data_IF_048400391507
#
_entry.id   IF_048400391507
#
_cell.length_a   1.000
_cell.length_b   1.000
_cell.length_c   1.000
_cell.angle_alpha   90.00
_cell.angle_beta   90.00
_cell.angle_gamma   90.00
#
_symmetry.space_group_name_H-M   'P 1'
#
loop_
_entity.id
_entity.type
_entity.pdbx_description
1 polymer ?
#
# COMPACT_ATOMS: atom_id res chain seq x y z
N UNK A 1 14.36 -33.20 20.65
CA UNK A 1 12.84 -33.74 20.90
C UNK A 1 12.23 -33.17 19.72
N UNK A 2 11.97 -34.11 18.73
CA UNK A 2 10.80 -33.45 17.79
C UNK A 2 9.62 -34.19 17.73
N UNK A 3 8.54 -32.82 18.39
CA UNK A 3 7.41 -32.61 18.82
C UNK A 3 6.29 -32.71 17.46
N UNK A 4 6.24 -33.98 16.46
CA UNK A 4 5.71 -33.98 15.62
C UNK A 4 3.89 -33.88 15.71
N UNK A 5 3.35 -32.80 15.60
CA UNK A 5 1.65 -32.59 15.37
C UNK A 5 1.09 -33.47 14.96
N UNK A 6 0.51 -34.63 15.49
CA UNK A 6 -0.44 -35.52 15.07
C UNK A 6 -1.61 -34.72 15.18
N UNK A 7 -2.14 -35.54 14.28
CA UNK A 7 -3.42 -35.06 13.64
C UNK A 7 -4.59 -35.18 14.43
N UNK A 8 -4.51 -34.13 15.22
CA UNK A 8 -6.09 -34.28 15.80
C UNK A 8 -7.33 -33.87 15.26
N UNK A 9 -8.36 -34.28 15.26
CA UNK A 9 -9.62 -34.47 14.71
C UNK A 9 -9.86 -33.19 14.82
N UNK A 10 -10.02 -32.18 13.43
CA UNK A 10 -10.48 -30.76 13.12
C UNK A 10 -11.91 -30.22 13.66
N UNK A 11 -13.17 -31.13 13.49
CA UNK A 11 -14.13 -30.94 14.60
C UNK A 11 -14.04 -30.66 15.74
N UNK A 12 -13.33 -31.60 16.46
CA UNK A 12 -13.21 -31.63 17.86
C UNK A 12 -12.66 -29.68 18.52
N UNK A 13 -11.28 -29.78 17.37
CA UNK A 13 -10.82 -28.34 17.84
C UNK A 13 -12.21 -26.84 17.63
N UNK A 14 -13.03 -27.33 16.58
CA UNK A 14 -14.35 -26.35 16.39
C UNK A 14 -15.51 -26.37 17.55
N UNK A 15 -15.25 -27.31 18.22
CA UNK A 15 -16.08 -27.61 19.37
C UNK A 15 -15.85 -26.95 20.39
N UNK A 16 -14.47 -26.88 21.08
CA UNK A 16 -14.24 -26.35 22.12
C UNK A 16 -13.85 -24.56 22.31
N UNK A 17 -13.89 -23.84 20.97
CA UNK A 17 -13.57 -22.38 21.27
C UNK A 17 -15.25 -21.75 20.97
N UNK A 18 -15.68 -21.15 22.15
CA UNK A 18 -16.77 -20.10 21.97
C UNK A 18 -16.65 -18.80 21.40
N UNK A 19 -15.31 -18.06 20.66
CA UNK A 19 -14.88 -17.28 20.56
C UNK A 19 -14.62 -17.35 18.65
N UNK A 20 -14.75 -18.40 17.89
CA UNK A 20 -14.40 -18.32 16.65
C UNK A 20 -15.14 -17.15 15.70
N UNK A 21 -14.00 -16.68 15.17
CA UNK A 21 -14.53 -15.27 14.46
C UNK A 21 -14.30 -15.81 13.09
N UNK A 22 -14.99 -15.82 11.93
CA UNK A 22 -14.49 -15.90 10.44
C UNK A 22 -15.14 -14.43 9.99
N UNK A 23 -14.60 -13.56 9.79
CA UNK A 23 -14.30 -12.51 8.69
C UNK A 23 -15.07 -12.63 7.43
N UNK A 24 -15.94 -12.21 7.37
CA UNK A 24 -16.15 -12.04 5.34
C UNK A 24 -15.70 -10.29 4.93
N UNK A 25 -15.31 -10.99 3.53
CA UNK A 25 -14.98 -9.76 2.82
C UNK A 25 -16.20 -9.72 1.79
N UNK A 26 -16.84 -9.25 1.65
CA UNK A 26 -18.03 -9.01 0.04
C UNK A 26 -17.79 -8.13 -0.89
N UNK A 27 -18.14 -8.37 -1.83
CA UNK A 27 -18.26 -7.12 -3.19
C UNK A 27 -19.28 -6.50 -3.09
N UNK A 28 -19.66 -5.47 -4.05
CA UNK A 28 -20.85 -5.23 -4.89
C UNK A 28 -22.20 -5.20 -4.62
N UNK A 29 -21.77 -6.85 -5.18
CA UNK A 29 -23.14 -7.80 -5.43
C UNK A 29 -23.56 -8.96 -4.43
N UNK A 30 -22.51 -8.39 -2.76
CA UNK A 30 -22.55 -10.11 -2.11
C UNK A 30 -22.05 -11.09 -2.20
N UNK A 31 -21.10 -11.25 -3.58
CA UNK A 31 -20.13 -12.37 -3.11
C UNK A 31 -18.84 -11.85 -2.69
N UNK A 32 -18.90 -12.89 -1.76
CA UNK A 32 -17.26 -13.45 -1.18
C UNK A 32 -16.52 -13.24 -1.61
N UNK A 33 -15.57 -12.38 -1.52
CA UNK A 33 -14.04 -12.08 -2.71
C UNK A 33 -13.01 -12.46 -1.24
N UNK A 34 -13.09 -12.53 0.16
CA UNK A 34 -12.25 -13.16 1.13
C UNK A 34 -12.75 -13.65 1.92
N UNK A 35 -11.62 -14.55 2.90
CA UNK A 35 -12.11 -14.72 4.30
C UNK A 35 -10.84 -14.80 5.31
N UNK A 36 -10.80 -14.44 6.32
CA UNK A 36 -10.12 -14.68 7.57
C UNK A 36 -10.74 -15.29 8.53
N UNK A 37 -9.97 -16.56 9.17
CA UNK A 37 -10.39 -17.05 10.25
C UNK A 37 -9.42 -16.91 11.58
N UNK A 38 -9.98 -16.07 12.45
CA UNK A 38 -9.06 -15.54 13.33
C UNK A 38 -9.22 -15.82 15.04
N UNK A 39 -9.58 -16.88 15.22
CA UNK A 39 -10.13 -17.41 16.59
C UNK A 39 -9.16 -16.80 17.11
N UNK A 40 -9.66 -16.96 18.80
CA UNK A 40 -9.63 -16.29 20.08
C UNK A 40 -8.70 -17.57 20.86
N UNK A 41 -7.22 -17.57 21.55
CA UNK A 41 -7.13 -18.41 22.06
C UNK A 41 -6.91 -18.15 23.41
N UNK A 42 -6.34 -18.75 24.12
CA UNK A 42 -5.15 -19.02 25.07
C UNK A 42 -3.78 -19.70 24.80
N UNK A 43 -2.39 -18.91 25.27
CA UNK A 43 -1.33 -19.58 25.02
C UNK A 43 -0.98 -20.56 26.39
N UNK A 44 0.10 -21.46 26.35
CA UNK A 44 0.77 -21.91 27.04
C UNK A 44 0.74 -21.39 28.44
N UNK A 45 0.72 -20.09 28.29
CA UNK A 45 0.73 -18.97 29.96
C UNK A 45 -0.14 -18.66 30.95
N UNK A 46 -1.63 -18.99 29.94
CA UNK A 46 -2.72 -18.56 30.15
C UNK A 46 -3.03 -16.98 29.48
N UNK A 47 -2.40 -16.62 28.70
CA UNK A 47 -2.64 -15.51 28.25
C UNK A 47 -3.29 -15.38 27.12
N UNK A 48 -4.41 -14.76 26.75
CA UNK A 48 -5.19 -14.64 25.45
C UNK A 48 -4.02 -14.37 24.60
N UNK A 49 -4.67 -14.94 22.95
CA UNK A 49 -4.04 -14.57 21.95
C UNK A 49 -5.07 -14.58 20.70
N UNK A 50 -4.34 -14.20 19.70
CA UNK A 50 -5.36 -13.92 18.59
C UNK A 50 -4.98 -14.75 17.64
N UNK A 51 -4.98 -16.09 17.41
CA UNK A 51 -4.39 -16.64 16.29
C UNK A 51 -5.11 -16.90 15.20
N UNK A 52 -4.49 -16.38 14.00
CA UNK A 52 -4.19 -16.44 12.43
C UNK A 52 -4.10 -17.51 11.45
N UNK A 53 -5.24 -18.55 11.49
CA UNK A 53 -5.28 -19.56 10.82
C UNK A 53 -4.91 -19.75 9.45
N UNK A 54 -6.30 -19.18 8.60
CA UNK A 54 -6.51 -19.25 7.46
C UNK A 54 -7.47 -18.29 7.34
N UNK A 55 -6.45 -17.68 5.75
CA UNK A 55 -7.15 -16.57 4.89
C UNK A 55 -6.95 -16.56 3.71
N UNK A 56 -8.11 -16.71 2.88
CA UNK A 56 -7.88 -16.44 1.15
C UNK A 56 -8.26 -15.27 0.46
N UNK A 57 -7.78 -15.13 -0.32
CA UNK A 57 -8.60 -13.71 -1.20
C UNK A 57 -8.88 -14.24 -2.81
N UNK A 58 -10.06 -14.06 -3.16
CA UNK A 58 -10.27 -14.44 -4.52
C UNK A 58 -9.11 -13.91 -5.48
N UNK A 59 -8.87 -14.54 -6.68
CA UNK A 59 -7.49 -13.96 -7.40
C UNK A 59 -8.19 -12.75 -8.04
N UNK A 60 -9.28 -12.36 -8.36
CA UNK A 60 -9.19 -10.93 -9.12
C UNK A 60 -9.16 -9.81 -8.07
N UNK A 61 -9.30 -10.34 -6.83
CA UNK A 61 -9.66 -8.99 -5.76
C UNK A 61 -7.68 -9.16 -5.35
N UNK A 62 -7.17 -10.01 -5.46
CA UNK A 62 -5.74 -9.75 -4.55
C UNK A 62 -4.81 -8.98 -5.25
N UNK A 63 -3.88 -8.13 -4.10
CA UNK A 63 -3.28 -6.82 -4.42
C UNK A 63 -4.25 -5.93 -4.17
N UNK A 64 -6.04 -6.08 -4.06
CA UNK A 64 -6.73 -4.39 -3.88
C UNK A 64 -6.76 -3.98 -2.24
N UNK A 65 -6.23 -4.75 -1.13
CA UNK A 65 -6.14 -4.56 0.54
C UNK A 65 -7.35 -5.20 0.92
N UNK A 66 -7.62 -6.09 0.35
CA UNK A 66 -9.06 -6.86 0.96
C UNK A 66 -7.74 -7.87 1.95
N UNK A 67 -7.04 -8.40 1.92
CA UNK A 67 -6.66 -8.81 3.44
C UNK A 67 -6.35 -8.36 4.16
N UNK A 68 -5.68 -7.02 4.07
CA UNK A 68 -5.08 -5.99 4.84
C UNK A 68 -6.46 -5.72 5.60
N UNK A 69 -7.32 -5.14 5.09
CA UNK A 69 -8.67 -4.88 5.71
C UNK A 69 -9.15 -6.02 6.77
N UNK A 70 -9.45 -7.20 6.19
CA UNK A 70 -9.74 -8.55 7.12
C UNK A 70 -8.95 -8.10 8.18
N UNK A 71 -7.66 -8.49 8.43
CA UNK A 71 -6.13 -8.21 9.24
C UNK A 71 -6.73 -7.06 10.10
N UNK A 72 -6.79 -5.75 9.57
CA UNK A 72 -7.14 -4.56 10.62
C UNK A 72 -8.12 -4.70 11.43
N UNK A 73 -9.59 -5.32 10.96
CA UNK A 73 -10.58 -5.30 11.84
C UNK A 73 -10.44 -6.90 12.78
N UNK A 74 -9.90 -7.65 12.32
CA UNK A 74 -9.43 -9.05 12.85
C UNK A 74 -8.89 -8.29 14.51
N UNK A 75 -7.53 -7.20 13.99
CA UNK A 75 -6.95 -6.66 15.19
C UNK A 75 -7.61 -5.75 15.99
N UNK A 76 -8.05 -5.01 15.20
CA UNK A 76 -9.14 -4.02 15.90
C UNK A 76 -10.06 -4.46 17.35
N UNK A 77 -10.52 -5.75 16.82
CA UNK A 77 -11.31 -6.60 17.59
C UNK A 77 -10.87 -7.11 18.47
N UNK A 78 -9.62 -8.09 18.45
CA UNK A 78 -8.91 -8.34 19.12
C UNK A 78 -8.42 -7.14 20.53
N UNK A 79 -7.89 -6.15 19.90
CA UNK A 79 -7.71 -5.35 21.41
C UNK A 79 -8.53 -4.84 21.93
N UNK A 80 -10.10 -4.61 20.90
CA UNK A 80 -11.33 -4.50 21.85
C UNK A 80 -11.66 -5.06 22.79
N UNK A 81 -11.25 -6.50 22.91
CA UNK A 81 -11.48 -7.66 23.77
C UNK A 81 -10.35 -7.62 24.71
N UNK A 82 -9.20 -6.59 24.88
CA UNK A 82 -8.16 -6.56 25.55
C UNK A 82 -6.69 -7.27 25.20
N UNK A 83 -6.69 -7.94 24.11
CA UNK A 83 -5.65 -8.71 23.37
C UNK A 83 -4.61 -7.61 22.73
N UNK A 84 -3.44 -8.44 23.11
CA UNK A 84 -2.52 -7.71 22.71
C UNK A 84 -1.29 -8.20 22.37
N UNK A 85 -1.45 -9.84 22.22
CA UNK A 85 -0.35 -10.65 21.09
C UNK A 85 -1.21 -11.07 20.40
N UNK A 86 -0.85 -11.66 19.31
CA UNK A 86 -1.45 -12.55 18.06
C UNK A 86 -0.09 -13.57 17.64
N UNK A 87 -0.65 -14.88 17.37
CA UNK A 87 0.17 -15.66 16.59
C UNK A 87 -0.16 -16.34 15.22
N UNK A 88 0.55 -16.50 14.60
CA UNK A 88 0.42 -16.77 13.32
C UNK A 88 1.80 -17.83 12.75
N UNK A 89 1.47 -18.60 11.93
CA UNK A 89 1.96 -19.49 11.33
C UNK A 89 2.00 -19.83 9.89
N UNK A 90 2.67 -18.95 9.03
CA UNK A 90 2.57 -18.62 7.54
C UNK A 90 2.95 -20.58 6.88
N UNK A 91 2.41 -21.38 5.92
CA UNK A 91 2.95 -22.03 5.42
C UNK A 91 3.99 -21.86 4.37
N UNK A 92 4.07 -20.83 3.83
CA UNK A 92 5.66 -20.57 2.84
C UNK A 92 5.92 -19.20 3.21
N UNK A 93 7.08 -19.41 2.99
CA UNK A 93 8.63 -18.48 2.99
C UNK A 93 7.52 -16.69 2.43
N UNK A 94 7.14 -16.78 1.28
CA UNK A 94 6.54 -15.82 0.67
C UNK A 94 5.23 -15.40 1.79
N UNK A 95 4.64 -15.95 2.07
CA UNK A 95 3.51 -15.52 3.12
C UNK A 95 4.26 -15.15 3.98
N UNK A 96 5.53 -15.77 4.71
CA UNK A 96 5.93 -14.92 5.80
C UNK A 96 6.76 -13.76 5.61
N UNK A 97 7.35 -13.19 4.38
CA UNK A 97 7.75 -12.09 4.05
C UNK A 97 6.87 -11.00 4.01
N UNK A 98 5.99 -11.40 3.61
CA UNK A 98 3.84 -10.53 3.00
C UNK A 98 3.70 -9.94 4.36
N UNK A 99 4.00 -10.76 5.82
CA UNK A 99 3.03 -10.62 6.66
C UNK A 99 4.49 -9.67 7.77
N UNK A 100 5.94 -10.27 7.34
CA UNK A 100 6.80 -9.62 8.28
C UNK A 100 6.48 -7.96 7.75
N UNK A 101 6.50 -8.05 6.19
CA UNK A 101 6.52 -6.51 6.15
C UNK A 101 5.18 -5.64 6.75
N UNK A 102 4.38 -6.26 7.04
CA UNK A 102 3.39 -5.37 8.06
C UNK A 102 3.05 -5.57 9.32
N UNK A 103 4.33 -5.92 9.82
CA UNK A 103 4.44 -5.94 11.54
C UNK A 103 6.17 -5.74 11.69
N UNK A 104 6.45 -3.98 11.81
CA UNK A 104 7.87 -3.87 11.83
C UNK A 104 7.92 -3.03 13.09
N UNK A 105 7.28 -3.16 14.00
CA UNK A 105 8.12 -2.67 15.50
C UNK A 105 6.77 -2.72 16.75
N UNK A 106 8.16 -3.96 17.71
CA UNK A 106 8.02 -4.61 19.20
C UNK A 106 6.78 -6.04 18.65
N UNK A 107 6.29 -6.39 20.56
CA UNK A 107 6.21 -8.38 20.73
C UNK A 107 4.80 -8.95 19.84
N UNK A 108 4.98 -9.24 19.24
CA UNK A 108 4.07 -10.69 18.55
C UNK A 108 5.11 -11.72 17.71
N UNK A 109 5.00 -12.86 17.70
CA UNK A 109 5.56 -14.00 17.34
C UNK A 109 4.89 -14.28 15.96
N UNK A 110 5.76 -14.53 14.80
CA UNK A 110 4.96 -15.54 13.39
C UNK A 110 6.33 -16.47 13.53
N UNK A 111 5.90 -17.58 12.38
CA UNK A 111 6.57 -18.71 12.76
C UNK A 111 6.45 -19.49 11.03
N UNK A 112 7.77 -19.26 10.25
CA UNK A 112 7.24 -20.21 8.88
C UNK A 112 7.30 -21.84 9.05
N UNK A 113 6.50 -22.12 8.76
CA UNK A 113 6.44 -23.87 9.23
C UNK A 113 7.37 -24.09 8.38
N UNK A 114 7.62 -23.92 6.87
CA UNK A 114 8.04 -24.68 6.42
C UNK A 114 9.59 -24.46 6.49
N UNK A 115 10.06 -23.11 7.02
CA UNK A 115 11.67 -22.60 7.22
C UNK A 115 11.67 -22.87 8.43
N UNK A 116 11.34 -22.80 9.42
CA UNK A 116 11.21 -22.98 11.01
C UNK A 116 11.55 -21.18 11.28
N UNK A 117 11.48 -20.72 10.34
CA UNK A 117 12.24 -19.33 10.97
C UNK A 117 11.33 -18.24 11.75
N UNK A 118 12.16 -17.76 12.79
CA UNK A 118 10.45 -17.27 13.75
C UNK A 118 11.11 -15.79 13.67
N UNK A 119 9.98 -15.02 13.33
CA UNK A 119 10.34 -13.42 13.87
C UNK A 119 9.48 -12.70 14.89
N UNK A 120 9.98 -11.47 15.54
CA UNK A 120 9.28 -11.62 16.61
C UNK A 120 9.03 -9.70 16.16
N UNK A 121 7.44 -9.54 16.20
CA UNK A 121 7.44 -7.68 14.96
C UNK A 121 6.04 -7.85 15.77
N UNK A 122 5.45 -6.56 15.40
CA UNK A 122 4.46 -5.54 16.16
C UNK A 122 3.49 -4.85 15.39
N UNK A 123 2.35 -5.54 15.27
CA UNK A 123 0.85 -4.16 14.67
C UNK A 123 1.31 -2.95 15.18
N UNK A 124 1.86 -2.22 14.16
CA UNK A 124 1.39 -0.70 14.05
C UNK A 124 0.30 -0.93 13.21
N UNK A 125 -0.65 0.13 13.40
CA UNK A 125 -1.94 0.59 13.73
C UNK A 125 -2.18 0.37 12.23
N UNK A 126 -2.89 -0.79 12.37
CA UNK A 126 -3.04 -0.85 10.02
C UNK A 126 -4.42 -0.34 10.11
N UNK A 127 -3.95 0.76 9.05
CA UNK A 127 -4.58 1.88 8.54
C UNK A 127 -6.16 1.12 8.52
N UNK A 128 -7.36 1.57 9.07
CA UNK A 128 -8.56 0.40 8.77
C UNK A 128 -9.38 1.18 7.23
N UNK A 129 -8.73 0.75 6.36
CA UNK A 129 -8.80 1.36 5.20
C UNK A 129 -10.40 0.61 4.94
N UNK A 130 -11.87 2.10 4.87
CA UNK A 130 -12.59 1.76 5.21
C UNK A 130 -12.95 1.49 3.82
N UNK A 131 -12.84 -0.07 3.58
CA UNK A 131 -13.33 -0.35 2.18
C UNK A 131 -14.79 -0.19 2.15
N UNK A 132 -15.54 1.00 2.28
CA UNK A 132 -17.57 1.09 2.18
C UNK A 132 -16.81 2.36 0.91
N UNK A 133 -15.98 2.02 -0.03
CA UNK A 133 -16.31 2.35 -1.04
C UNK A 133 -15.81 2.02 -2.22
N UNK A 134 -16.74 1.05 -3.27
CA UNK A 134 -16.39 0.72 -4.58
C UNK A 134 -15.16 0.21 -5.24
N UNK A 135 -15.03 -0.81 -5.50
CA UNK A 135 -14.37 -1.68 -6.21
C UNK A 135 -14.90 -2.12 -7.23
N UNK A 136 -15.17 -1.31 -8.29
CA UNK A 136 -15.50 -1.43 -9.62
C UNK A 136 -14.42 -2.54 -10.47
N UNK A 137 -15.40 -3.70 -11.07
CA UNK A 137 -16.00 -4.47 -11.84
C UNK A 137 -14.48 -5.61 -12.27
N UNK A 138 -14.90 -6.40 -12.89
CA UNK A 138 -13.88 -7.52 -13.29
C UNK A 138 -13.57 -6.82 -14.69
N UNK A 139 -12.30 -6.86 -14.49
CA UNK A 139 -11.27 -7.17 -16.20
C UNK A 139 -11.23 -8.73 -17.05
N UNK A 140 -12.00 -7.94 -18.21
CA UNK A 140 -12.63 -9.28 -19.08
C UNK A 140 -11.18 -9.80 -19.30
N UNK A 141 -11.08 -11.31 -19.07
CA UNK A 141 -9.69 -12.02 -19.11
C UNK A 141 -10.16 -13.13 -20.22
N UNK A 142 -10.20 -12.17 -21.50
CA UNK A 142 -10.28 -13.43 -22.67
C UNK A 142 -9.54 -12.77 -23.39
N UNK A 143 -7.79 -13.33 -23.49
CA UNK A 143 -6.78 -14.14 -24.21
C UNK A 143 -5.70 -14.40 -23.72
N UNK A 144 -5.28 -15.51 -24.32
CA UNK A 144 -4.18 -15.88 -23.92
C UNK A 144 -2.91 -15.22 -24.68
N UNK A 145 -2.25 -14.50 -23.62
CA UNK A 145 -0.75 -13.61 -24.32
C UNK A 145 0.07 -14.37 -23.56
N UNK A 146 1.58 -14.48 -23.73
CA UNK A 146 2.51 -15.33 -23.70
C UNK A 146 2.77 -14.70 -22.97
N UNK A 147 3.73 -15.43 -21.65
CA UNK A 147 4.63 -14.88 -20.36
C UNK A 147 5.48 -14.00 -20.22
N UNK A 148 4.40 -12.37 -20.09
CA UNK A 148 5.99 -11.96 -19.64
C UNK A 148 5.36 -10.91 -18.72
N UNK A 149 6.25 -10.82 -17.63
CA UNK A 149 5.93 -9.74 -16.40
C UNK A 149 6.22 -8.36 -17.04
N UNK A 150 4.87 -7.82 -17.11
CA UNK A 150 4.94 -6.54 -17.80
C UNK A 150 5.17 -5.44 -16.63
N UNK A 151 6.40 -4.87 -16.51
CA UNK A 151 6.66 -4.28 -15.45
C UNK A 151 5.65 -3.27 -14.88
N UNK A 152 5.16 -2.35 -16.17
CA UNK A 152 4.41 -1.40 -15.65
C UNK A 152 2.96 -1.78 -15.68
N UNK A 153 2.54 -2.77 -15.04
CA UNK A 153 1.25 -3.25 -14.38
C UNK A 153 1.61 -3.90 -13.02
N UNK A 154 2.80 -3.56 -12.32
CA UNK A 154 2.66 -4.31 -10.75
C UNK A 154 2.15 -3.47 -9.94
N UNK A 155 2.11 -3.94 -8.85
CA UNK A 155 1.43 -3.24 -8.02
C UNK A 155 1.79 -2.20 -7.36
N UNK A 156 3.14 -2.05 -7.75
CA UNK A 156 4.19 -0.50 -6.93
C UNK A 156 3.68 0.53 -7.84
N UNK A 157 3.87 0.37 -9.30
CA UNK A 157 3.19 1.46 -10.09
C UNK A 157 1.85 1.81 -10.20
N UNK A 158 0.83 1.02 -9.59
CA UNK A 158 -0.71 1.33 -9.62
C UNK A 158 -1.17 1.88 -8.44
N UNK A 159 -0.44 1.29 -7.33
CA UNK A 159 -0.22 1.75 -5.68
C UNK A 159 -0.15 3.52 -6.04
N UNK A 160 1.21 3.50 -6.43
CA UNK A 160 2.05 5.24 -6.95
C UNK A 160 0.96 5.98 -8.05
N UNK A 161 0.61 5.36 -8.66
CA UNK A 161 -0.59 6.12 -9.55
C UNK A 161 -2.11 6.55 -9.02
N UNK A 162 -2.18 5.25 -7.82
CA UNK A 162 -3.80 5.78 -7.29
C UNK A 162 -3.55 6.68 -6.07
N UNK A 163 -2.26 6.52 -5.36
CA UNK A 163 -1.95 7.23 -4.39
C UNK A 163 -1.86 8.99 -4.62
N UNK A 164 -0.93 9.41 -6.18
CA UNK A 164 -0.82 10.56 -6.49
C UNK A 164 -2.43 11.39 -6.82
N UNK A 165 -3.16 10.14 -7.24
CA UNK A 165 -4.02 10.43 -7.70
C UNK A 165 -5.11 10.67 -6.28
N UNK A 166 -4.70 10.00 -5.51
CA UNK A 166 -6.08 10.72 -4.37
C UNK A 166 -5.62 11.82 -3.72
N UNK A 167 -4.00 12.33 -3.51
CA UNK A 167 -3.40 13.07 -3.27
C UNK A 167 -3.67 14.75 -3.98
N UNK A 168 -3.80 14.10 -5.35
CA UNK A 168 -4.38 14.91 -5.54
C UNK A 168 -6.00 15.66 -6.30
N UNK A 169 -6.63 15.04 -5.65
CA UNK A 169 -8.14 15.33 -5.46
C UNK A 169 -8.70 16.39 -4.61
N UNK A 170 -7.51 16.67 -3.27
CA UNK A 170 -7.93 17.43 -1.92
C UNK A 170 -7.25 18.62 -2.43
N UNK A 171 -6.56 19.38 -3.42
CA UNK A 171 -6.22 20.28 -3.28
C UNK A 171 -7.34 21.60 -3.75
N UNK A 172 -7.65 22.41 -3.06
CA UNK A 172 -8.34 23.80 -3.38
C UNK A 172 -7.66 24.11 -4.49
N UNK A 173 -8.33 24.45 -5.89
CA UNK A 173 -8.09 25.17 -6.82
C UNK A 173 -7.90 26.12 -6.61
N UNK A 174 -7.75 27.09 -5.13
CA UNK A 174 -6.77 28.28 -5.61
C UNK A 174 -5.63 28.52 -5.58
N UNK A 175 -4.50 27.59 -6.25
CA UNK A 175 -3.66 27.93 -7.47
C UNK A 175 -4.05 28.04 -9.07
N UNK A 176 -5.05 27.05 -9.41
CA UNK A 176 -5.61 26.63 -10.68
C UNK A 176 -6.79 28.22 -11.17
N UNK A 177 -6.86 29.16 -10.36
CA UNK A 177 -7.40 30.25 -10.97
C UNK A 177 -6.45 31.12 -11.25
N UNK A 178 -5.34 30.79 -10.93
CA UNK A 178 -4.44 31.40 -12.25
C UNK A 178 -3.96 30.46 -13.42
N UNK A 179 -3.97 29.76 -13.62
CA UNK A 179 -3.65 28.35 -14.76
C UNK A 179 -5.35 28.64 -15.80
N UNK A 180 -6.19 28.77 -14.83
CA UNK A 180 -7.21 29.21 -15.89
C UNK A 180 -7.59 30.69 -16.44
N UNK A 181 -7.01 31.77 -15.55
CA UNK A 181 -6.77 33.46 -16.03
C UNK A 181 -6.08 33.54 -16.76
N UNK A 182 -5.12 32.58 -17.45
CA UNK A 182 -4.51 32.92 -18.78
C UNK A 182 -2.63 33.68 -18.38
N UNK A 183 -2.44 33.56 -17.13
CA UNK A 183 -1.40 34.22 -16.58
C UNK A 183 -0.37 33.16 -16.45
N UNK A 184 -0.12 32.09 -17.64
CA UNK A 184 1.02 30.62 -17.15
C UNK A 184 1.78 31.27 -16.29
N UNK A 185 1.98 31.10 -14.83
CA UNK A 185 3.04 30.68 -14.40
C UNK A 185 4.52 30.80 -14.93
N UNK A 186 5.28 31.68 -14.54
CA UNK A 186 6.54 31.70 -15.64
C UNK A 186 6.77 29.89 -14.97
N UNK A 187 6.78 29.37 -15.85
CA UNK A 187 7.42 27.93 -15.64
C UNK A 187 9.25 27.68 -15.54
N UNK A 188 9.57 28.30 -16.67
CA UNK A 188 10.97 28.64 -15.99
C UNK A 188 11.54 28.99 -14.66
N UNK A 189 10.97 30.05 -14.33
CA UNK A 189 11.41 30.98 -13.27
C UNK A 189 10.76 30.07 -11.97
N UNK A 190 9.75 29.01 -12.27
CA UNK A 190 9.75 28.09 -10.88
C UNK A 190 10.51 26.81 -11.21
N UNK A 191 10.94 26.57 -12.07
CA UNK A 191 11.87 25.22 -12.41
C UNK A 191 13.04 26.18 -12.10
N UNK A 192 13.75 27.42 -12.44
CA UNK A 192 15.07 27.87 -12.12
C UNK A 192 15.23 28.12 -10.14
N UNK A 193 13.87 28.42 -9.67
CA UNK A 193 13.86 29.13 -7.73
C UNK A 193 13.65 27.47 -7.60
N UNK A 194 13.23 25.97 -8.06
CA UNK A 194 13.63 24.95 -7.31
C UNK A 194 14.76 24.47 -7.74
N UNK A 195 15.71 24.29 -8.39
CA UNK A 195 16.72 24.55 -8.74
C UNK A 195 18.14 25.30 -7.92
N UNK A 196 17.40 26.04 -7.78
CA UNK A 196 18.38 26.83 -6.94
C UNK A 196 18.33 26.31 -5.61
N UNK A 197 16.94 26.16 -4.69
CA UNK A 197 16.88 25.50 -3.65
C UNK A 197 17.74 24.38 -3.40
N UNK A 198 17.43 23.06 -4.33
CA UNK A 198 18.21 22.21 -4.35
C UNK A 198 19.82 22.42 -4.22
N UNK A 199 20.21 23.27 -5.24
CA UNK A 199 21.51 23.26 -5.41
C UNK A 199 22.30 24.28 -3.93
N UNK A 200 21.44 25.03 -3.42
CA UNK A 200 21.60 25.36 -1.78
C UNK A 200 21.25 24.48 -0.40
N UNK A 201 20.88 23.54 -0.88
CA UNK A 201 20.71 22.13 -0.21
C UNK A 201 19.90 22.28 0.69
N UNK A 202 18.38 22.95 0.05
CA UNK A 202 17.49 23.21 0.57
C UNK A 202 16.53 22.46 0.12
N UNK A 203 15.74 21.18 1.13
CA UNK A 203 14.95 20.34 0.33
C UNK A 203 13.83 20.79 -0.30
N UNK A 204 13.39 21.34 -1.70
CA UNK A 204 11.90 21.74 -1.55
C UNK A 204 10.55 20.81 -1.15
N UNK A 205 9.91 21.37 -0.91
CA UNK A 205 8.35 20.70 -0.87
C UNK A 205 7.79 19.51 -1.95
N UNK A 206 7.30 18.28 -1.40
CA UNK A 206 6.33 17.58 -3.08
C UNK A 206 5.34 18.33 -3.40
N UNK A 207 4.47 18.89 -2.65
CA UNK A 207 3.89 20.20 -2.75
C UNK A 207 4.27 20.99 -4.39
N UNK A 208 5.43 21.68 -4.02
CA UNK A 208 6.18 22.39 -4.73
C UNK A 208 6.52 21.84 -5.98
N UNK A 209 7.23 20.79 -6.22
CA UNK A 209 7.33 19.92 -7.01
C UNK A 209 5.66 19.23 -7.72
N UNK A 210 5.26 19.06 -7.25
CA UNK A 210 3.67 18.51 -7.75
C UNK A 210 2.86 19.48 -8.69
N UNK A 211 2.98 20.70 -7.96
CA UNK A 211 2.71 22.09 -8.71
C UNK A 211 3.17 22.15 -9.98
N UNK A 212 4.60 22.28 -9.99
CA UNK A 212 5.36 22.59 -11.25
C UNK A 212 5.13 21.24 -12.46
N UNK A 213 5.11 19.94 -11.83
CA UNK A 213 4.81 18.68 -12.68
C UNK A 213 3.74 19.02 -13.49
N UNK A 214 2.46 19.07 -12.45
CA UNK A 214 0.80 19.59 -13.22
C UNK A 214 0.70 20.56 -14.27
N UNK A 215 1.22 21.55 -13.51
CA UNK A 215 1.61 23.35 -14.65
C UNK A 215 1.92 22.35 -16.11
N UNK A 216 3.19 21.85 -15.92
CA UNK A 216 3.95 21.42 -17.05
C UNK A 216 3.32 20.42 -18.17
N UNK A 217 2.27 19.54 -17.36
CA UNK A 217 1.14 18.86 -18.16
C UNK A 217 0.54 19.28 -18.65
N UNK A 218 -0.19 20.17 -18.52
CA UNK A 218 -1.06 21.50 -18.67
C UNK A 218 -0.57 21.96 -20.14
N UNK A 219 0.37 22.31 -19.74
CA UNK A 219 1.45 23.33 -20.74
C UNK A 219 2.10 22.25 -22.10
N UNK A 220 2.08 21.08 -21.86
CA UNK A 220 2.30 19.97 -23.00
C UNK A 220 3.83 19.45 -22.79
N UNK A 221 4.48 20.17 -22.07
CA UNK A 221 5.99 20.73 -22.09
C UNK A 221 6.61 20.06 -20.63
N UNK A 222 6.45 18.68 -20.19
CA UNK A 222 7.08 18.22 -19.01
C UNK A 222 8.80 17.24 -19.59
N UNK A 223 9.59 18.09 -19.09
CA UNK A 223 11.25 17.13 -18.96
C UNK A 223 11.03 16.92 -17.98
N UNK A 224 10.52 15.47 -18.08
CA UNK A 224 10.43 14.31 -17.17
C UNK A 224 12.22 13.96 -16.36
N UNK A 225 12.95 14.04 -17.36
CA UNK A 225 14.42 13.51 -17.25
C UNK A 225 14.67 14.56 -15.80
N UNK A 226 14.42 15.55 -16.60
CA UNK A 226 15.12 17.11 -15.41
C UNK A 226 14.48 16.79 -14.04
N UNK A 227 13.42 16.33 -14.09
CA UNK A 227 12.33 16.19 -12.65
C UNK A 227 12.85 14.98 -12.13
N UNK A 228 13.11 14.06 -12.80
CA UNK A 228 13.70 12.99 -12.22
C UNK A 228 14.78 13.08 -11.30
N UNK A 229 16.07 13.89 -12.12
CA UNK A 229 17.34 14.13 -11.86
C UNK A 229 17.23 15.13 -10.57
N UNK A 230 16.31 16.06 -10.35
CA UNK A 230 15.93 17.01 -8.96
C UNK A 230 15.49 16.21 -8.08
N UNK A 231 14.65 15.00 -8.15
CA UNK A 231 14.33 14.02 -7.39
C UNK A 231 15.32 13.16 -6.67
N UNK A 232 16.31 12.83 -7.58
CA UNK A 232 17.12 12.12 -7.45
C UNK A 232 18.49 12.76 -6.46
N UNK A 233 18.81 14.31 -7.00
CA UNK A 233 19.51 15.24 -6.25
C UNK A 233 19.15 15.02 -4.65
N UNK A 234 17.70 15.58 -4.55
CA UNK A 234 17.13 15.57 -3.43
C UNK A 234 17.05 14.26 -2.21
N UNK A 235 17.06 13.25 -3.01
CA UNK A 235 17.11 11.59 -2.84
C UNK A 235 18.68 11.32 -1.65
N UNK A 236 19.73 11.70 -2.71
CA UNK A 236 20.82 11.53 -2.67
C UNK A 236 21.02 12.64 -0.83
N UNK A 237 20.56 13.89 -1.12
CA UNK A 237 20.97 15.16 0.34
C UNK A 237 20.13 14.32 1.44
N UNK A 238 18.91 13.59 1.20
CA UNK A 238 18.37 12.85 2.85
C UNK A 238 19.09 11.57 2.93
N UNK A 239 19.49 10.97 2.26
CA UNK A 239 20.49 9.90 2.28
C UNK A 239 22.04 10.43 3.48
N UNK A 240 22.33 11.23 2.75
CA UNK A 240 23.48 12.40 3.44
C UNK A 240 23.07 12.88 4.80
N UNK A 241 21.73 13.51 4.95
CA UNK A 241 21.58 14.10 6.61
C UNK A 241 20.27 12.77 7.23
N UNK A 242 20.54 11.48 6.87
CA UNK A 242 20.11 10.31 7.50
C UNK A 242 18.42 10.73 7.62
N UNK A 243 17.91 11.23 6.81
CA UNK A 243 16.05 11.95 6.87
C UNK A 243 15.22 10.71 6.20
N UNK A 244 13.79 10.96 7.00
CA UNK A 244 12.88 9.74 5.65
C UNK A 244 12.74 10.77 4.73
N UNK A 245 12.33 10.05 3.49
CA UNK A 245 11.62 10.50 2.58
C UNK A 245 10.29 10.76 2.21
N UNK A 246 9.55 12.13 1.86
CA UNK A 246 8.21 11.77 1.92
C UNK A 246 7.61 10.95 0.59
N UNK A 247 6.59 10.13 0.98
CA UNK A 247 5.65 9.23 0.00
C UNK A 247 5.24 9.88 -1.02
N UNK A 248 4.90 10.89 -1.14
CA UNK A 248 4.51 12.02 -2.25
C UNK A 248 6.07 12.16 -3.21
N UNK A 249 6.88 12.27 -3.02
CA UNK A 249 8.01 12.54 -3.89
C UNK A 249 8.43 11.01 -4.58
N UNK A 250 8.32 10.09 -3.56
CA UNK A 250 8.64 8.43 -4.41
C UNK A 250 7.33 7.94 -5.05
N UNK A 251 6.81 8.49 -4.76
CA UNK A 251 4.63 7.98 -5.91
C UNK A 251 5.46 8.58 -7.31
N UNK A 252 5.50 10.32 -6.66
CA UNK A 252 6.27 10.79 -8.15
C UNK A 252 7.17 10.33 -8.94
N UNK A 253 8.48 9.63 -8.72
CA UNK A 253 9.52 8.94 -9.14
C UNK A 253 9.46 7.89 -10.23
N UNK A 254 8.26 6.76 -9.15
CA UNK A 254 7.45 5.68 -9.95
C UNK A 254 6.92 6.23 -10.68
N UNK A 255 5.99 7.06 -11.31
CA UNK A 255 5.35 7.43 -12.21
C UNK A 255 5.89 7.99 -13.32
N UNK A 256 7.10 8.71 -12.70
CA UNK A 256 7.99 9.05 -14.02
C UNK A 256 8.94 8.24 -14.98
N UNK A 257 9.80 7.19 -13.79
CA UNK A 257 9.97 6.50 -14.77
C UNK A 257 9.35 5.09 -15.03
N UNK A 258 7.93 4.97 -14.52
CA UNK A 258 7.37 3.91 -15.60
C UNK A 258 7.20 4.05 -16.69
N UNK A 259 7.60 5.03 -17.65
CA UNK A 259 7.50 5.65 -19.10
C UNK A 259 5.91 6.01 -19.54
N UNK A 260 5.78 6.48 -18.64
CA UNK A 260 3.92 7.43 -18.65
C UNK A 260 4.22 7.99 -19.66
N UNK A 261 3.79 7.96 -20.83
CA UNK A 261 3.40 9.06 -22.12
C UNK A 261 3.08 9.95 -21.28
N UNK A 262 3.34 11.29 -22.05
CA UNK A 262 3.36 12.74 -22.01
C UNK A 262 1.46 12.85 -21.71
N UNK A 263 0.52 11.95 -22.38
CA UNK A 263 -0.84 11.63 -22.40
C UNK A 263 -1.07 11.04 -20.90
N UNK A 264 -0.93 10.00 -20.21
CA UNK A 264 -0.96 9.20 -19.07
C UNK A 264 -0.47 10.18 -17.87
N UNK A 265 0.77 11.06 -18.21
CA UNK A 265 0.91 11.86 -17.00
C UNK A 265 -0.07 12.74 -17.19
N UNK A 266 -0.74 13.68 -18.08
CA UNK A 266 -1.53 14.51 -17.93
C UNK A 266 -2.88 13.89 -17.31
N UNK A 267 -3.24 12.47 -17.62
CA UNK A 267 -3.97 12.17 -16.67
C UNK A 267 -4.30 11.81 -15.67
N UNK A 268 -3.01 11.06 -14.94
CA UNK A 268 -2.30 11.42 -13.26
C UNK A 268 -2.28 12.39 -12.85
N UNK A 269 -1.85 13.73 -13.55
CA UNK A 269 -1.33 15.34 -12.99
C UNK A 269 -2.21 15.88 -12.79
N UNK A 270 -3.02 15.84 -14.12
CA UNK A 270 -4.00 16.75 -14.28
C UNK A 270 -5.63 16.45 -14.08
N UNK A 271 -5.48 14.96 -13.92
CA UNK A 271 -7.42 14.59 -13.93
C UNK A 271 -7.87 14.67 -15.48
N UNK A 272 -9.16 13.74 -15.81
CA UNK A 272 -9.27 14.06 -17.01
C UNK A 272 -10.10 15.51 -16.77
N UNK A 273 -10.33 16.44 -17.17
CA UNK A 273 -11.27 17.62 -17.10
C UNK A 273 -12.19 16.51 -18.60
N UNK A 274 -13.38 16.63 -18.18
CA UNK A 274 -14.73 16.61 -18.73
C UNK A 274 -15.29 18.41 -18.61
#
# INVERSE_FOLDING_TARGET
SKGGYEGGNYAEFLKGAKNNEILLATNETGQIIGFLYSPFDTDETGKRILYLSHAAVHPDYQGRGVLSSLLGRAFQKAWENGIKSFDMQPLSEDLFQLYKGYFERRSSWIECQQTGKRFKGNITRVPVLDVAESVSGPVNSGAKTPGGIDLRVLPIVTQAMGNLRNALGTVPLARHEIAMMGTVPNLEQEWQDIERMVEAGITPSSERIKEYIQASCANGAVDKDKVIQCISDILRQQEEECCSTDATLRDILVVLEAGASAQELKEVFVGNQV
#
